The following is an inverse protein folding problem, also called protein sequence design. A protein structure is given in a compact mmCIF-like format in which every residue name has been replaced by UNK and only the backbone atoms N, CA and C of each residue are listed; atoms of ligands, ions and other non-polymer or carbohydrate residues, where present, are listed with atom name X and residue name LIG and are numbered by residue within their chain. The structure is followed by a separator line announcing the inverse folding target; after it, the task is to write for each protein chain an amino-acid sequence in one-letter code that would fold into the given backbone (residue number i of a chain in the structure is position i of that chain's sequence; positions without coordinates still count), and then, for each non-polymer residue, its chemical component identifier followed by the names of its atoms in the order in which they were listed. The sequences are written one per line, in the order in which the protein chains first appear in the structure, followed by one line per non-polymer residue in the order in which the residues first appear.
data_IF_098765057162
#
_entry.id   IF_098765057162
#
_cell.length_a   1.000
_cell.length_b   1.000
_cell.length_c   1.000
_cell.angle_alpha   90.00
_cell.angle_beta   90.00
_cell.angle_gamma   90.00
#
_symmetry.space_group_name_H-M   'P 1'
#
loop_
_entity.id
_entity.type
_entity.pdbx_description
1 polymer ?
#
# COMPACT_ATOMS: atom_id res chain seq x y z
N UNK A 1 8.31 -12.95 -0.22
CA UNK A 1 7.50 -12.82 0.96
C UNK A 1 6.56 -12.00 0.68
N UNK A 2 5.59 -11.82 1.40
CA UNK A 2 4.28 -11.05 1.84
C UNK A 2 4.22 -10.33 2.53
N UNK A 3 3.45 -9.00 2.44
CA UNK A 3 3.37 -8.02 3.48
C UNK A 3 2.20 -7.29 3.21
N UNK A 4 1.30 -6.78 4.78
CA UNK A 4 -0.42 -6.01 4.24
C UNK A 4 0.33 -4.51 4.82
N UNK A 5 0.33 -4.02 4.14
CA UNK A 5 0.02 -2.75 3.83
C UNK A 5 -1.22 -1.88 4.22
N UNK A 6 -1.97 -1.33 5.32
CA UNK A 6 -3.31 -0.71 5.27
C UNK A 6 -2.53 0.65 5.25
N UNK A 7 -3.77 1.55 4.90
CA UNK A 7 -3.87 3.00 4.99
C UNK A 7 -5.26 3.31 5.70
N UNK A 8 -4.66 4.56 6.51
CA UNK A 8 -5.83 5.38 7.42
C UNK A 8 -5.90 6.46 6.57
N UNK A 9 -7.42 6.53 6.36
CA UNK A 9 -7.48 8.19 6.09
C UNK A 9 -7.58 9.09 6.84
N UNK A 10 -6.73 9.91 7.79
CA UNK A 10 -7.10 10.69 8.63
C UNK A 10 -7.52 12.22 8.40
N UNK A 11 -7.33 12.80 6.83
CA UNK A 11 -7.88 13.63 6.36
C UNK A 11 -7.86 13.51 4.37
N UNK A 12 -9.41 13.18 4.74
CA UNK A 12 -9.84 13.10 3.25
C UNK A 12 -9.31 14.34 2.20
N UNK A 13 -9.07 15.38 2.57
CA UNK A 13 -8.61 16.28 1.26
C UNK A 13 -6.98 16.13 0.79
N UNK A 14 -6.37 15.34 2.29
CA UNK A 14 -4.67 14.49 1.56
C UNK A 14 -4.94 13.51 0.69
N UNK A 15 -6.23 12.81 0.90
CA UNK A 15 -6.42 11.02 0.36
C UNK A 15 -6.88 11.93 -1.02
N UNK A 16 -7.34 12.88 -1.23
CA UNK A 16 -7.83 13.64 -2.56
C UNK A 16 -6.44 13.91 -3.43
N UNK A 17 -5.59 14.65 -2.67
CA UNK A 17 -4.46 15.48 -3.45
C UNK A 17 -3.38 13.99 -3.53
N UNK A 18 -3.77 13.27 -3.66
CA UNK A 18 -2.43 12.01 -3.83
C UNK A 18 -2.75 10.91 -4.43
N UNK A 19 -4.01 10.81 -4.65
CA UNK A 19 -5.03 9.60 -4.68
C UNK A 19 -4.40 9.27 -6.27
N UNK A 20 -4.46 10.23 -7.27
CA UNK A 20 -3.63 9.91 -8.51
C UNK A 20 -2.99 9.41 -8.83
N UNK A 21 -1.51 10.28 -7.95
CA UNK A 21 -0.60 9.32 -8.17
C UNK A 21 -0.38 7.95 -7.03
N UNK A 22 -1.04 7.93 -6.45
CA UNK A 22 -0.80 6.35 -5.49
C UNK A 22 -1.29 5.56 -6.61
N UNK A 23 -2.47 5.79 -6.76
CA UNK A 23 -3.41 4.62 -7.76
C UNK A 23 -2.17 4.09 -9.24
N UNK A 24 -1.69 5.29 -9.83
CA UNK A 24 -0.75 5.24 -10.66
C UNK A 24 0.53 3.90 -10.09
N UNK A 25 1.32 4.71 -9.08
CA UNK A 25 2.48 3.84 -8.28
C UNK A 25 1.65 2.41 -8.27
N UNK A 26 0.37 2.09 -7.46
CA UNK A 26 0.15 0.67 -7.38
C UNK A 26 0.14 -0.17 -9.13
N UNK A 27 -0.46 0.56 -9.82
CA UNK A 27 -0.65 0.15 -11.05
C UNK A 27 0.33 -0.69 -11.55
N UNK A 28 1.23 0.73 -11.68
CA UNK A 28 3.07 0.27 -11.71
C UNK A 28 3.05 -1.57 -11.47
N UNK A 29 2.96 -0.87 -10.36
CA UNK A 29 3.45 -2.38 -9.43
C UNK A 29 2.40 -3.22 -9.65
N UNK A 30 1.33 -3.53 -9.56
CA UNK A 30 0.76 -5.10 -9.95
C UNK A 30 1.35 -5.29 -11.36
N UNK A 31 1.85 -4.66 -12.79
CA UNK A 31 2.07 -4.91 -13.45
C UNK A 31 3.06 -5.74 -13.33
N UNK A 32 4.03 -5.37 -12.45
CA UNK A 32 5.67 -5.87 -11.89
C UNK A 32 5.44 -7.08 -11.38
N UNK A 33 4.00 -7.66 -10.75
CA UNK A 33 3.87 -8.57 -9.81
C UNK A 33 4.25 -8.17 -8.21
N UNK A 34 4.81 -6.93 -8.03
CA UNK A 34 4.75 -6.27 -6.73
C UNK A 34 3.57 -6.09 -5.42
N UNK A 35 2.73 -5.64 -6.47
CA UNK A 35 1.53 -5.37 -5.49
C UNK A 35 0.71 -6.82 -6.03
N UNK A 36 0.43 -7.54 -4.81
CA UNK A 36 -0.59 -8.76 -5.36
C UNK A 36 -2.28 -8.32 -5.42
N UNK A 37 -2.58 -7.61 -4.32
CA UNK A 37 -3.76 -7.64 -4.22
C UNK A 37 -3.47 -5.54 -3.27
N UNK A 38 -4.67 -5.77 -4.13
CA UNK A 38 -5.10 -4.08 -3.15
C UNK A 38 -7.07 -3.08 -3.36
N UNK A 39 -6.99 -2.51 -2.35
CA UNK A 39 -8.17 -1.98 -2.93
C UNK A 39 -9.09 -0.99 -1.36
N UNK A 40 -9.61 0.07 -1.54
CA UNK A 40 -10.43 0.82 -0.65
C UNK A 40 -10.99 -0.11 0.38
N UNK A 41 -11.59 0.16 2.02
CA UNK A 41 -11.91 -0.85 2.52
C UNK A 41 -13.53 -0.74 2.41
N UNK A 42 -14.42 -1.00 2.75
CA UNK A 42 -15.64 -1.14 2.52
C UNK A 42 -16.76 0.28 3.03
N UNK A 43 -16.49 0.68 4.50
CA UNK A 43 -16.18 1.74 5.06
C UNK A 43 -15.81 2.60 4.60
N UNK A 44 -14.81 3.40 3.01
CA UNK A 44 -14.48 4.43 2.99
C UNK A 44 -13.45 5.04 3.86
N UNK A 45 -13.25 4.64 5.22
CA UNK A 45 -12.15 5.28 5.88
C UNK A 45 -10.64 4.72 5.49
N UNK A 46 -10.48 3.32 4.75
CA UNK A 46 -9.00 3.20 4.16
C UNK A 46 -8.82 1.98 2.94
N UNK A 47 -7.82 1.64 3.12
CA UNK A 47 -7.67 0.63 2.04
C UNK A 47 -6.51 0.18 2.65
N UNK A 48 -6.13 -1.41 1.44
CA UNK A 48 -4.81 -1.69 2.20
C UNK A 48 -4.29 -2.41 0.84
N UNK A 49 -2.72 -2.37 0.79
CA UNK A 49 -2.74 -3.70 -0.65
C UNK A 49 -1.50 -4.30 0.02
N UNK A 50 -1.12 -5.78 -1.06
CA UNK A 50 -0.50 -6.88 -0.65
C UNK A 50 0.80 -6.87 -1.28
N UNK A 51 2.02 -6.47 -0.91
CA UNK A 51 3.66 -6.78 -1.55
C UNK A 51 3.94 -7.95 -1.67
N UNK A 52 4.47 -8.22 -2.56
CA UNK A 52 5.32 -9.96 -2.71
C UNK A 52 6.82 -8.96 -2.98
N UNK A 53 7.64 -9.21 -2.24
CA UNK A 53 9.22 -8.84 -2.08
C UNK A 53 9.81 -9.66 -1.52
N UNK A 54 11.33 -9.40 -1.99
CA UNK A 54 12.27 -10.38 -1.37
C UNK A 54 12.30 -9.98 0.19
N UNK A 55 12.77 -9.07 0.71
CA UNK A 55 12.78 -9.22 1.81
C UNK A 55 12.26 -7.34 2.90
N UNK A 56 12.12 -7.19 4.01
CA UNK A 56 11.76 -6.15 4.42
C UNK A 56 12.27 -5.30 4.11
N UNK A 57 13.53 -4.64 3.93
CA UNK A 57 14.16 -3.78 3.22
C UNK A 57 13.00 -3.32 2.14
N UNK A 58 13.35 -4.23 0.95
CA UNK A 58 12.30 -3.36 -0.01
C UNK A 58 10.76 -3.26 0.03
N UNK A 59 9.83 -3.96 0.98
CA UNK A 59 9.00 -3.60 1.62
C UNK A 59 8.82 -2.21 2.12
N UNK A 60 9.91 -1.92 3.19
CA UNK A 60 10.10 -0.87 3.91
C UNK A 60 9.95 0.59 2.68
N UNK A 61 10.78 0.50 1.64
CA UNK A 61 10.88 1.43 0.53
C UNK A 61 9.98 1.31 -0.33
N UNK A 62 9.14 0.56 -0.53
CA UNK A 62 8.31 0.63 -1.48
C UNK A 62 6.93 1.16 -0.80
N UNK A 63 6.64 0.94 0.52
CA UNK A 63 6.07 2.17 1.10
C UNK A 63 6.46 3.57 1.49
N UNK A 64 7.45 3.60 1.42
CA UNK A 64 8.51 4.79 1.65
C UNK A 64 8.43 5.79 0.03
N UNK A 65 7.99 5.48 -0.71
CA UNK A 65 8.20 5.57 -2.16
C UNK A 65 6.70 5.61 -2.22
N UNK A 66 5.80 5.61 -1.87
CA UNK A 66 4.31 5.79 -1.71
C UNK A 66 3.85 6.80 -2.02
N UNK A 67 2.90 7.37 -2.72
CA UNK A 67 2.87 9.15 -2.80
C UNK A 67 1.82 9.31 -1.40
N UNK A 68 1.30 8.47 -0.95
CA UNK A 68 0.41 8.71 -0.01
C UNK A 68 1.33 8.57 1.52
N UNK A 69 2.38 8.14 1.49
CA UNK A 69 3.31 8.05 2.70
C UNK A 69 3.91 9.81 2.40
N UNK A 70 3.74 10.45 1.39
CA UNK A 70 4.24 11.96 1.74
C UNK A 70 3.09 12.80 2.41
N UNK A 71 1.96 12.34 2.19
CA UNK A 71 1.42 13.79 2.91
C UNK A 71 0.67 13.05 4.88
N UNK A 72 1.06 14.17 5.24
CA UNK A 72 0.71 13.79 6.74
C UNK A 72 -0.63 13.53 7.20
N UNK A 73 -1.62 13.70 5.92
CA UNK A 73 -2.89 13.35 6.35
C UNK A 73 -2.98 12.11 6.42
N UNK A 74 -2.41 10.87 6.13
CA UNK A 74 -2.08 9.42 5.70
C UNK A 74 -1.70 8.52 6.38
N UNK A 75 -1.94 7.70 7.02
CA UNK A 75 -1.28 6.84 8.15
C UNK A 75 -1.47 5.49 6.99
N UNK A 76 0.05 5.02 7.45
CA UNK A 76 0.35 3.71 6.35
C UNK A 76 1.00 2.73 7.14
N UNK A 77 0.93 1.55 7.73
CA UNK A 77 1.57 0.51 8.69
C UNK A 77 1.72 -0.83 7.24
N UNK A 78 2.83 -1.39 8.36
CA UNK A 78 3.29 -2.46 6.79
C UNK A 78 4.01 -3.54 8.21
N UNK A 79 3.20 -4.71 7.59
CA UNK A 79 2.96 -5.88 8.32
C UNK A 79 3.47 -7.39 7.38
N UNK A 80 4.69 -7.93 7.89
CA UNK A 80 5.16 -9.68 7.38
C UNK A 80 3.96 -10.17 7.74
N UNK A 81 3.83 -10.69 6.76
CA UNK A 81 2.91 -12.22 7.21
C UNK A 81 3.24 -13.40 6.32
N UNK A 82 2.65 -14.74 7.01
CA UNK A 82 3.30 -16.21 6.19
C UNK A 82 2.00 -16.61 5.34
N UNK A 83 1.84 -16.22 3.76
CA UNK A 83 0.92 -16.44 3.28
C UNK A 83 0.70 -17.81 2.54
N UNK A 84 -0.32 -18.33 2.93
CA UNK A 84 -1.27 -19.40 2.87
C UNK A 84 -0.63 -20.50 1.54
N UNK A 85 -0.83 -19.41 0.28
CA UNK A 85 -1.13 -19.61 -0.81
C UNK A 85 1.04 -19.81 -1.24
N UNK A 86 1.81 -19.48 -0.29
CA UNK A 86 2.98 -19.41 -0.85
C UNK A 86 3.48 -20.82 -0.05
N UNK A 87 2.78 -21.82 0.48
CA UNK A 87 3.46 -22.96 1.00
C UNK A 87 3.26 -23.82 0.12
#
# INVERSE_FOLDING_TARGET
MRYLVTVEYTDMAARERALAAHRAYLARAREEGTVVESGPFADGKGGMYILSVADDAAAQAFVDADPYRKDAGLSLTLRRFASSNER
#
